data_IF_968139353945
#
_entry.id   IF_968139353945
#
_cell.length_a   1.000
_cell.length_b   1.000
_cell.length_c   1.000
_cell.angle_alpha   90.00
_cell.angle_beta   90.00
_cell.angle_gamma   90.00
#
_symmetry.space_group_name_H-M   'P 1'
#
loop_
_entity.id
_entity.type
_entity.pdbx_description
1 polymer ?
#
# COMPACT_ATOMS: atom_id res chain seq x y z
N UNK A 1 17.14 33.02 -0.31
CA UNK A 1 15.49 33.46 -0.73
C UNK A 1 15.28 34.08 -2.31
N UNK A 2 16.46 33.80 -3.31
CA UNK A 2 16.81 34.33 -4.89
C UNK A 2 15.77 33.54 -5.77
N UNK A 3 15.32 32.20 -5.14
CA UNK A 3 14.54 31.04 -5.91
C UNK A 3 13.08 31.73 -5.54
N UNK A 4 12.91 32.12 -4.65
CA UNK A 4 11.31 32.32 -4.00
C UNK A 4 11.04 33.40 -5.07
N UNK A 5 12.35 34.89 -4.57
CA UNK A 5 12.41 36.01 -5.83
C UNK A 5 12.04 35.95 -7.07
N UNK A 6 13.08 34.89 -7.57
CA UNK A 6 12.50 34.48 -8.88
C UNK A 6 11.40 33.95 -9.16
N UNK A 7 10.61 32.94 -8.65
CA UNK A 7 9.82 32.32 -9.05
C UNK A 7 8.67 33.32 -8.53
N UNK A 8 8.09 34.56 -8.31
CA UNK A 8 6.84 35.28 -7.82
C UNK A 8 6.11 35.69 -9.14
N UNK A 9 6.72 35.74 -10.08
CA UNK A 9 6.68 36.10 -11.54
C UNK A 9 5.83 34.72 -12.13
N UNK A 10 6.31 33.99 -11.65
CA UNK A 10 5.41 32.29 -12.01
C UNK A 10 4.63 31.24 -11.20
N UNK A 11 4.01 32.26 -10.65
CA UNK A 11 3.58 31.90 -9.37
C UNK A 11 3.89 30.73 -8.70
N UNK A 12 4.97 30.85 -8.64
CA UNK A 12 5.76 29.75 -7.54
C UNK A 12 5.13 29.66 -6.49
N UNK A 13 5.46 28.54 -6.05
CA UNK A 13 4.67 27.70 -4.08
C UNK A 13 5.23 27.02 -3.50
N UNK A 14 5.69 26.78 -2.67
CA UNK A 14 6.56 26.60 -1.47
C UNK A 14 5.26 25.40 -1.12
N UNK A 15 6.38 23.84 -1.45
CA UNK A 15 5.46 23.17 -0.89
C UNK A 15 6.47 22.11 0.02
N UNK A 16 5.72 21.22 0.60
CA UNK A 16 6.77 19.97 1.67
C UNK A 16 6.57 19.05 1.25
N UNK A 17 6.97 18.07 1.49
CA UNK A 17 6.50 15.99 1.78
C UNK A 17 5.70 16.55 2.60
N UNK A 18 4.45 15.28 2.10
CA UNK A 18 3.08 15.73 2.63
C UNK A 18 2.74 13.77 3.12
N UNK A 19 3.36 13.59 4.21
CA UNK A 19 2.37 11.87 4.13
C UNK A 19 1.07 11.19 3.68
N UNK A 20 0.14 12.13 3.97
CA UNK A 20 -1.01 12.27 3.24
C UNK A 20 -0.84 11.99 1.85
N UNK A 21 -0.39 12.21 1.09
CA UNK A 21 -0.28 12.68 -0.32
C UNK A 21 0.37 11.20 -0.73
N UNK A 22 1.88 11.14 -0.13
CA UNK A 22 2.25 9.94 -0.63
C UNK A 22 1.52 8.77 -0.45
N UNK A 23 0.61 8.82 0.92
CA UNK A 23 -0.41 7.55 1.18
C UNK A 23 -1.49 7.68 -0.10
N UNK A 24 -1.97 8.92 -0.35
CA UNK A 24 -3.23 8.42 -0.99
C UNK A 24 -2.55 8.18 -2.27
N UNK A 25 -1.47 8.53 -3.11
CA UNK A 25 -1.10 8.04 -4.25
C UNK A 25 -0.37 6.47 -4.26
N UNK A 26 -0.13 5.34 -2.50
CA UNK A 26 0.41 4.51 -2.86
C UNK A 26 1.87 4.33 -3.02
N UNK A 27 2.17 5.67 -2.27
CA UNK A 27 3.55 5.90 -2.42
C UNK A 27 4.21 5.30 -1.19
N UNK A 28 5.43 3.95 -1.03
CA UNK A 28 6.21 3.55 -0.22
C UNK A 28 6.34 4.50 0.78
N UNK A 29 7.26 4.45 1.77
CA UNK A 29 8.38 4.61 2.57
C UNK A 29 8.81 3.84 2.94
N UNK A 30 10.59 4.02 2.85
CA UNK A 30 11.53 2.72 3.16
C UNK A 30 11.30 3.30 4.83
N UNK A 31 11.96 1.86 5.25
CA UNK A 31 11.67 1.67 6.59
C UNK A 31 10.62 1.89 7.94
N UNK A 32 9.53 2.52 7.02
CA UNK A 32 8.22 2.22 7.50
C UNK A 32 6.97 1.33 6.45
N UNK A 33 6.86 1.52 5.38
CA UNK A 33 6.32 0.32 4.99
C UNK A 33 6.80 -0.59 4.46
N UNK A 34 8.09 -0.72 4.19
CA UNK A 34 9.11 -1.84 3.80
C UNK A 34 10.48 -1.51 4.18
N UNK A 35 11.35 -2.61 4.26
CA UNK A 35 12.44 -2.40 4.72
C UNK A 35 13.36 -3.88 4.02
N UNK A 36 14.48 -4.34 4.03
CA UNK A 36 15.20 -5.39 3.92
C UNK A 36 14.86 -6.55 4.05
N UNK A 37 13.67 -6.93 4.36
CA UNK A 37 13.07 -8.01 5.40
C UNK A 37 11.88 -8.06 4.25
N UNK A 38 11.40 -7.60 3.68
CA UNK A 38 10.25 -7.02 2.61
C UNK A 38 10.77 -7.53 1.18
N UNK A 39 10.07 -8.73 0.38
CA UNK A 39 10.00 -8.89 -0.85
C UNK A 39 8.90 -7.45 -1.85
N UNK A 40 9.40 -7.54 -3.04
CA UNK A 40 8.69 -6.89 -4.02
C UNK A 40 7.49 -7.30 -4.21
N UNK A 41 7.11 -8.49 -4.60
CA UNK A 41 5.98 -8.83 -4.50
C UNK A 41 4.79 -8.46 -2.95
N UNK A 42 5.34 -9.01 -1.83
CA UNK A 42 4.90 -8.66 -0.82
C UNK A 42 4.58 -7.18 -0.38
N UNK A 43 5.21 -5.98 -1.53
CA UNK A 43 5.34 -4.86 -0.93
C UNK A 43 4.30 -4.14 -2.47
N UNK A 44 4.01 -4.90 -3.04
CA UNK A 44 2.89 -4.82 -4.61
C UNK A 44 3.85 -4.20 -5.59
N UNK A 45 5.03 -4.12 -5.12
CA UNK A 45 6.43 -3.50 -6.61
C UNK A 45 6.50 -5.03 -7.38
N UNK A 46 6.00 -5.82 -7.58
CA UNK A 46 5.96 -6.53 -8.47
C UNK A 46 6.52 -6.34 -9.86
N UNK A 47 5.75 -5.09 -10.26
CA UNK A 47 5.44 -4.78 -12.01
C UNK A 47 6.58 -4.29 -11.86
N UNK A 48 7.64 -3.68 -10.59
CA UNK A 48 8.75 -3.13 -11.40
C UNK A 48 10.04 -3.83 -11.29
N UNK A 49 9.90 -5.26 -10.73
CA UNK A 49 10.67 -6.17 -11.31
C UNK A 49 11.15 -6.61 -12.80
N UNK A 50 11.73 -7.22 -13.24
CA UNK A 50 12.51 -7.62 -14.39
C UNK A 50 12.82 -9.24 -14.50
N UNK A 51 11.76 -9.81 -14.75
CA UNK A 51 11.34 -11.22 -14.76
C UNK A 51 11.12 -11.75 -16.28
N UNK A 52 12.05 -12.92 -16.18
CA UNK A 52 12.35 -13.72 -17.84
C UNK A 52 10.83 -14.26 -17.77
N UNK A 53 10.09 -13.82 -19.19
CA UNK A 53 8.96 -14.33 -19.51
C UNK A 53 8.35 -13.80 -21.04
N UNK A 54 7.08 -13.72 -21.14
CA UNK A 54 6.24 -13.59 -22.08
C UNK A 54 5.85 -11.76 -21.77
N UNK A 55 6.06 -11.17 -23.00
CA UNK A 55 4.97 -9.98 -22.80
C UNK A 55 6.01 -8.91 -22.47
N UNK A 56 5.19 -7.68 -22.56
CA UNK A 56 6.22 -6.23 -22.53
C UNK A 56 7.32 -5.99 -21.01
N UNK A 57 7.41 -6.89 -20.08
CA UNK A 57 8.06 -7.02 -19.27
C UNK A 57 9.13 -7.72 -19.17
N UNK A 58 9.37 -8.44 -20.08
CA UNK A 58 10.21 -9.89 -20.49
C UNK A 58 11.88 -8.80 -20.59
N UNK A 59 12.14 -8.91 -19.48
CA UNK A 59 13.75 -8.00 -19.49
C UNK A 59 14.61 -9.48 -19.55
N UNK A 60 15.54 -9.75 -20.31
CA UNK A 60 16.81 -10.47 -20.41
C UNK A 60 17.97 -9.94 -19.25
N UNK A 61 18.10 -9.10 -18.79
CA UNK A 61 18.80 -8.22 -17.58
C UNK A 61 19.09 -9.26 -16.51
N UNK A 62 20.26 -9.60 -16.48
CA UNK A 62 20.93 -10.21 -14.96
C UNK A 62 21.11 -9.36 -13.76
N UNK A 63 20.60 -9.74 -12.87
CA UNK A 63 20.66 -9.12 -11.36
C UNK A 63 20.90 -9.71 -10.03
N UNK A 64 21.20 -9.35 -9.53
CA UNK A 64 21.33 -10.59 -7.85
C UNK A 64 20.09 -10.67 -7.50
N UNK A 65 19.43 -11.74 -7.24
CA UNK A 65 18.48 -12.20 -6.50
C UNK A 65 17.50 -12.21 -7.94
N UNK A 66 18.09 -12.70 -9.08
CA UNK A 66 16.86 -12.58 -10.44
C UNK A 66 16.31 -14.14 -9.78
N UNK A 67 16.68 -15.27 -9.84
CA UNK A 67 16.60 -16.50 -9.84
C UNK A 67 15.13 -16.68 -8.42
N UNK A 68 15.94 -15.76 -7.41
CA UNK A 68 14.97 -16.13 -6.36
C UNK A 68 13.56 -15.47 -6.43
N UNK A 69 13.28 -14.34 -7.07
CA UNK A 69 12.81 -13.99 -7.55
C UNK A 69 11.28 -14.47 -8.36
N UNK A 70 12.12 -15.10 -9.24
CA UNK A 70 11.64 -16.33 -10.62
C UNK A 70 10.69 -17.48 -9.60
N UNK A 71 11.49 -17.80 -9.07
CA UNK A 71 11.06 -19.31 -8.47
C UNK A 71 10.24 -18.57 -7.35
N UNK A 72 10.06 -17.64 -6.45
CA UNK A 72 8.67 -16.91 -6.33
C UNK A 72 7.42 -16.30 -6.80
N UNK A 73 7.62 -15.97 -8.16
CA UNK A 73 6.76 -15.51 -9.26
C UNK A 73 5.58 -17.35 -9.54
N UNK A 74 6.88 -18.03 -9.55
CA UNK A 74 6.35 -19.51 -10.23
C UNK A 74 5.48 -20.31 -9.32
N UNK A 75 6.04 -20.24 -7.73
CA UNK A 75 5.30 -20.32 -6.65
C UNK A 75 4.24 -20.11 -6.87
N UNK A 76 3.79 -18.79 -6.60
CA UNK A 76 3.05 -17.63 -6.53
C UNK A 76 1.55 -18.06 -7.50
N UNK A 77 1.72 -18.25 -9.10
CA UNK A 77 0.93 -19.24 -10.03
C UNK A 77 1.06 -20.47 -9.72
N UNK A 78 1.61 -21.29 -9.09
CA UNK A 78 1.22 -22.70 -8.76
C UNK A 78 0.50 -22.40 -7.47
N UNK A 79 -0.39 -21.48 -7.18
CA UNK A 79 -0.85 -21.13 -5.78
C UNK A 79 -0.13 -21.18 -4.47
N UNK A 80 0.65 -21.45 -4.93
CA UNK A 80 1.56 -21.34 -3.52
C UNK A 80 2.03 -19.94 -2.67
N UNK A 81 1.71 -20.01 -1.45
CA UNK A 81 1.89 -18.63 -0.63
C UNK A 81 3.60 -18.53 -0.05
N UNK A 82 4.35 -17.66 -0.61
CA UNK A 82 6.27 -18.08 -0.40
C UNK A 82 6.15 -17.05 0.59
N UNK A 83 5.37 -16.26 0.79
CA UNK A 83 5.21 -15.37 2.12
C UNK A 83 3.73 -15.50 2.70
N UNK A 84 3.46 -14.68 4.03
CA UNK A 84 2.63 -14.74 5.22
C UNK A 84 1.85 -13.41 5.29
N UNK A 85 2.53 -12.52 4.90
CA UNK A 85 1.64 -11.07 4.64
C UNK A 85 1.81 -10.14 3.28
N UNK A 86 0.68 -9.50 3.10
CA UNK A 86 0.57 -9.01 2.06
C UNK A 86 0.57 -7.07 2.42
N UNK A 87 1.04 -6.48 1.87
CA UNK A 87 0.89 -4.91 1.70
C UNK A 87 -0.39 -5.03 0.66
N UNK A 88 -1.27 -4.09 1.69
CA UNK A 88 -2.70 -3.95 1.33
C UNK A 88 -3.04 -2.00 1.13
N UNK A 89 -3.57 -1.87 0.83
CA UNK A 89 -4.37 -0.19 0.99
C UNK A 89 -6.05 -0.70 1.71
N UNK A 90 -5.97 -0.25 3.11
CA UNK A 90 -7.38 -0.25 4.08
C UNK A 90 -8.13 1.27 3.55
N UNK A 91 -9.12 1.12 4.20
CA UNK A 91 -10.11 1.92 4.58
C UNK A 91 -10.35 2.33 6.11
N UNK A 92 -10.28 2.71 6.84
CA UNK A 92 -10.30 2.62 8.50
C UNK A 92 -11.45 3.84 8.90
N UNK A 93 -12.41 3.20 9.93
CA UNK A 93 -13.06 4.20 10.58
C UNK A 93 -12.26 4.66 11.87
N UNK A 94 -12.97 5.29 12.81
CA UNK A 94 -12.49 6.09 13.73
C UNK A 94 -12.45 7.79 13.33
N UNK A 95 -11.89 8.54 14.12
CA UNK A 95 -11.49 9.72 14.27
C UNK A 95 -10.52 10.10 13.23
N UNK A 96 -11.12 11.30 12.38
CA UNK A 96 -9.43 11.92 11.85
C UNK A 96 -8.43 11.41 12.46
N UNK A 97 -7.76 10.83 11.11
CA UNK A 97 -5.91 10.78 11.52
C UNK A 97 -5.25 11.70 10.86
N UNK A 98 -4.78 12.70 11.30
CA UNK A 98 -4.38 13.79 11.08
C UNK A 98 -2.74 14.40 11.76
N UNK A 99 -2.11 13.32 12.68
CA UNK A 99 -1.10 13.57 13.17
C UNK A 99 -0.15 12.19 12.77
N UNK A 100 1.34 11.88 12.50
CA UNK A 100 1.92 11.17 11.92
C UNK A 100 1.99 10.22 13.33
N UNK A 101 1.67 8.71 13.08
CA UNK A 101 1.90 7.97 14.39
C UNK A 101 2.62 6.81 13.80
N UNK A 102 3.90 6.92 14.63
CA UNK A 102 4.76 5.91 14.15
C UNK A 102 4.83 4.82 14.56
N UNK A 103 3.54 4.07 15.59
CA UNK A 103 3.51 2.62 16.06
C UNK A 103 2.86 2.26 15.29
N UNK A 104 3.01 1.15 14.93
CA UNK A 104 2.26 -0.19 14.48
C UNK A 104 0.98 -0.53 15.11
N UNK A 105 -0.15 -0.18 14.24
CA UNK A 105 -1.48 -0.53 14.85
C UNK A 105 -1.61 -1.78 14.42
N UNK A 106 -1.97 -3.18 15.51
CA UNK A 106 -2.46 -4.08 15.08
C UNK A 106 -4.13 -4.53 14.21
N UNK A 107 -3.69 -5.30 13.48
CA UNK A 107 -4.59 -5.69 12.26
C UNK A 107 -5.41 -7.00 12.98
N UNK A 108 -6.83 -7.35 12.70
CA UNK A 108 -7.29 -8.56 13.26
C UNK A 108 -8.53 -8.79 12.48
N UNK A 109 -8.97 -10.45 12.37
CA UNK A 109 -10.18 -10.47 11.96
C UNK A 109 -11.46 -10.51 12.37
N UNK A 110 -11.19 -10.55 13.70
CA UNK A 110 -12.57 -10.62 14.38
C UNK A 110 -12.20 -9.48 16.02
N UNK A 111 -11.39 -8.88 16.30
CA UNK A 111 -10.97 -7.71 17.31
C UNK A 111 -10.34 -8.24 18.41
N UNK A 112 -9.92 -9.69 18.23
CA UNK A 112 -9.02 -10.15 19.44
C UNK A 112 -8.00 -10.66 18.88
N UNK A 113 -7.47 -11.09 18.16
CA UNK A 113 -6.33 -11.90 18.00
C UNK A 113 -5.32 -11.30 16.57
N UNK A 114 -4.14 -10.55 16.67
CA UNK A 114 -3.61 -9.42 15.85
C UNK A 114 -3.18 -10.46 14.63
N UNK A 115 -3.51 -10.28 13.31
CA UNK A 115 -3.09 -11.04 12.31
C UNK A 115 -2.35 -10.58 11.21
N UNK A 116 -2.32 -9.24 11.62
CA UNK A 116 -1.64 -8.49 10.89
C UNK A 116 -1.27 -6.74 11.19
N UNK A 117 -1.05 -5.55 10.95
CA UNK A 117 -0.36 -4.47 11.18
C UNK A 117 -1.08 -3.28 10.33
N UNK A 118 -0.53 -1.86 10.75
CA UNK A 118 -0.60 -0.77 9.60
C UNK A 118 0.62 -0.01 10.01
N UNK A 119 1.41 0.83 8.82
CA UNK A 119 2.19 1.27 8.59
C UNK A 119 2.24 2.43 8.27
N UNK A 120 1.09 2.75 7.40
CA UNK A 120 1.00 4.06 7.26
C UNK A 120 -0.17 4.83 7.63
N UNK A 121 -0.95 5.19 8.15
CA UNK A 121 -2.14 5.89 8.46
C UNK A 121 -2.60 7.01 8.39
N UNK A 122 -3.50 7.95 7.73
CA UNK A 122 -3.88 9.05 7.28
C UNK A 122 -5.52 9.40 7.12
N UNK A 123 -6.03 10.91 7.52
CA UNK A 123 -7.24 11.26 6.98
C UNK A 123 -7.25 11.67 5.52
N UNK A 124 -8.16 11.00 4.42
CA UNK A 124 -8.30 11.27 3.42
C UNK A 124 -9.33 12.48 2.86
N UNK A 125 -9.45 14.07 3.33
CA UNK A 125 -10.13 14.44 3.51
C UNK A 125 -11.51 14.84 2.02
N UNK A 126 -11.10 14.43 1.20
CA UNK A 126 -11.86 14.37 -0.21
C UNK A 126 -12.68 13.41 -0.06
N UNK A 127 -12.28 12.28 0.87
CA UNK A 127 -13.14 11.04 0.80
C UNK A 127 -13.93 11.02 2.50
N UNK A 128 -13.57 11.78 2.98
CA UNK A 128 -14.19 12.11 4.46
C UNK A 128 -13.75 10.77 5.48
N UNK A 129 -12.81 9.91 5.11
CA UNK A 129 -12.47 8.66 5.68
C UNK A 129 -10.81 8.93 5.63
N UNK A 130 -10.25 8.20 6.87
CA UNK A 130 -9.13 7.57 7.14
C UNK A 130 -8.63 6.42 6.12
N UNK A 131 -7.73 6.61 5.58
CA UNK A 131 -6.77 5.53 4.32
C UNK A 131 -5.47 5.27 5.68
N UNK A 132 -5.16 4.12 5.22
CA UNK A 132 -4.00 3.41 5.60
C UNK A 132 -3.34 2.36 4.20
N UNK A 133 -1.97 1.80 4.52
CA UNK A 133 -1.04 1.22 3.80
C UNK A 133 -0.69 -0.10 5.40
N UNK A 134 -0.83 -1.30 5.30
CA UNK A 134 -0.57 -2.11 5.71
C UNK A 134 -0.27 -3.67 5.89
N UNK A 135 0.14 -4.23 6.31
CA UNK A 135 0.08 -6.17 5.79
C UNK A 135 -0.75 -6.74 6.49
N UNK A 136 -1.68 -7.92 6.02
CA UNK A 136 -2.16 -8.55 6.59
C UNK A 136 -1.70 -9.91 6.16
N UNK A 137 -2.64 -11.08 6.28
CA UNK A 137 -2.38 -12.00 6.00
C UNK A 137 -2.67 -12.03 4.16
N UNK A 138 -1.86 -12.66 3.57
CA UNK A 138 -1.52 -13.26 2.21
C UNK A 138 -2.70 -14.42 1.93
N UNK A 139 -3.30 -14.47 1.46
CA UNK A 139 -4.85 -15.26 0.83
C UNK A 139 -4.31 -15.99 -0.13
N UNK A 140 -3.76 -15.49 -0.85
CA UNK A 140 -3.21 -16.37 -2.22
C UNK A 140 -3.95 -15.40 -3.22
N UNK A 141 -4.75 -14.57 -3.38
CA UNK A 141 -5.13 -13.73 -4.68
C UNK A 141 -4.24 -13.49 -5.60
N UNK A 142 -4.57 -13.29 -6.49
CA UNK A 142 -3.63 -12.38 -7.43
C UNK A 142 -4.21 -11.61 -8.71
N UNK A 143 -3.71 -10.55 -9.30
CA UNK A 143 -4.18 -9.46 -10.34
C UNK A 143 -4.43 -10.44 -11.61
N UNK A 144 -5.14 -9.46 -12.60
CA UNK A 144 -4.57 -10.35 -13.65
C UNK A 144 -3.68 -10.85 -14.76
N UNK A 145 -2.54 -9.80 -13.94
CA UNK A 145 -1.35 -9.91 -14.84
C UNK A 145 -0.10 -10.92 -13.86
N UNK A 146 -0.80 -11.57 -13.13
CA UNK A 146 -0.19 -12.91 -11.63
C UNK A 146 0.29 -12.22 -10.50
N UNK A 147 0.46 -10.68 -10.36
CA UNK A 147 0.48 -10.13 -9.64
C UNK A 147 0.12 -10.31 -7.84
N UNK A 148 0.64 -10.36 -6.86
CA UNK A 148 0.19 -10.61 -5.85
C UNK A 148 -0.78 -9.44 -5.18
N UNK A 149 -2.08 -9.55 -4.63
CA UNK A 149 -2.39 -8.61 -4.09
C UNK A 149 -3.97 -8.63 -3.32
N UNK A 150 -3.92 -8.04 -2.19
CA UNK A 150 -5.64 -7.73 -1.54
C UNK A 150 -6.38 -8.19 -2.08
N UNK A 151 -7.07 -8.61 -1.74
CA UNK A 151 -8.71 -8.42 -2.11
C UNK A 151 -9.56 -7.68 -2.02
N UNK A 152 -9.73 -6.94 -1.96
CA UNK A 152 -10.71 -6.04 -2.17
C UNK A 152 -12.15 -5.98 -1.35
N UNK A 153 -12.46 -5.45 -0.80
CA UNK A 153 -13.84 -5.97 0.56
C UNK A 153 -13.61 -6.87 1.26
N UNK A 154 -12.99 -7.06 1.80
CA UNK A 154 -11.79 -8.01 2.84
C UNK A 154 -11.85 -7.11 4.00
N UNK A 155 -12.70 -7.76 5.02
CA UNK A 155 -13.21 -6.56 6.22
C UNK A 155 -11.64 -7.23 7.28
N UNK A 156 -11.43 -6.45 7.92
CA UNK A 156 -10.56 -6.19 9.69
C UNK A 156 -11.57 -5.46 10.52
N UNK A 157 -10.56 -5.18 11.52
CA UNK A 157 -10.73 -5.20 12.55
C UNK A 157 -9.15 -4.58 12.93
N UNK A 158 -9.09 -3.41 13.37
CA UNK A 158 -8.03 -2.11 14.10
C UNK A 158 -8.22 -1.42 15.13
N UNK A 159 -6.90 -1.94 15.71
CA UNK A 159 -7.01 -1.56 17.46
C UNK A 159 -6.02 -0.03 16.90
N UNK A 160 -6.99 1.25 16.66
CA UNK A 160 -6.17 2.61 16.43
C UNK A 160 -5.88 2.67 18.31
N UNK A 161 -5.11 4.11 18.52
CA UNK A 161 -4.49 5.03 19.29
C UNK A 161 -5.97 5.31 20.03
N UNK A 162 -6.14 5.41 21.33
CA UNK A 162 -7.29 6.20 22.22
C UNK A 162 -8.00 7.34 21.85
N UNK A 163 -7.08 8.33 21.14
CA UNK A 163 -7.36 9.72 20.69
C UNK A 163 -7.93 9.56 19.48
N UNK A 164 -7.78 8.55 18.52
CA UNK A 164 -8.44 8.29 17.30
C UNK A 164 -9.74 7.02 17.43
N UNK A 165 -9.96 6.65 18.37
CA UNK A 165 -10.82 5.61 18.97
C UNK A 165 -12.36 6.65 19.43
N UNK A 166 -13.73 6.15 18.17
CA UNK A 166 -14.86 6.76 18.64
C UNK A 166 -15.03 6.22 20.45
N UNK A 167 -14.94 4.82 20.44
CA UNK A 167 -15.16 4.18 21.72
C UNK A 167 -13.85 3.85 22.13
N UNK A 168 -13.60 4.27 23.23
CA UNK A 168 -12.19 3.80 24.11
C UNK A 168 -12.11 2.19 23.80
N UNK A 169 -11.38 1.40 23.70
CA UNK A 169 -10.60 -0.11 23.38
C UNK A 169 -11.56 -0.73 22.51
N UNK A 170 -12.37 0.16 21.91
CA UNK A 170 -12.99 -0.66 20.78
C UNK A 170 -12.04 -0.79 19.76
N UNK A 171 -11.92 -2.07 18.75
CA UNK A 171 -11.53 -1.74 17.50
C UNK A 171 -12.05 -1.36 16.18
N UNK A 172 -11.59 -0.37 15.64
CA UNK A 172 -12.19 0.06 14.13
C UNK A 172 -12.91 -0.69 13.04
N UNK A 173 -13.70 -0.71 12.57
CA UNK A 173 -13.84 -1.15 11.34
C UNK A 173 -13.00 -1.21 10.07
N UNK A 174 -12.27 -1.97 9.11
CA UNK A 174 -11.04 -1.74 8.20
C UNK A 174 -11.89 -2.44 7.00
N UNK A 175 -11.32 -1.91 6.36
CA UNK A 175 -11.75 -2.59 5.07
C UNK A 175 -10.48 -2.55 3.54
N UNK A 176 -10.12 -3.56 2.97
CA UNK A 176 -9.12 -3.37 1.98
C UNK A 176 -9.42 -2.71 0.79
N UNK A 177 -8.97 -2.08 0.20
CA UNK A 177 -9.74 -0.76 -0.63
C UNK A 177 -8.38 -1.42 -1.80
N UNK A 178 -9.22 -0.52 -2.90
CA UNK A 178 -7.77 -0.21 -3.78
C UNK A 178 -7.12 0.96 -3.85
N UNK A 179 -5.46 0.66 -4.17
CA UNK A 179 -4.43 1.26 -4.11
C UNK A 179 -4.11 2.09 -5.35
N UNK A 180 -3.43 3.15 -6.21
CA UNK A 180 -3.91 4.78 -5.29
C UNK A 180 -4.99 4.82 -4.53
N UNK A 181 -5.12 5.46 -3.86
CA UNK A 181 -6.80 6.05 -2.73
C UNK A 181 -7.25 6.74 -3.53
N UNK A 182 -6.87 7.75 -4.53
CA UNK A 182 -7.81 8.67 -5.67
C UNK A 182 -8.18 7.81 -6.72
N UNK A 183 -9.75 8.15 -6.97
CA UNK A 183 -9.90 7.76 -7.98
C UNK A 183 -9.70 8.42 -9.53
N UNK A 184 -8.86 9.44 -9.38
CA UNK A 184 -8.31 10.19 -10.92
C UNK A 184 -7.08 9.29 -11.23
N UNK A 185 -6.12 9.57 -9.83
CA UNK A 185 -5.12 8.62 -10.12
C UNK A 185 -5.36 7.52 -10.68
N UNK A 186 -6.12 6.57 -9.87
CA UNK A 186 -6.70 5.03 -10.73
C UNK A 186 -6.77 4.89 -11.57
N UNK A 187 -7.74 5.73 -12.25
CA UNK A 187 -7.70 6.01 -13.43
C UNK A 187 -6.80 5.87 -14.37
N UNK A 188 -6.16 6.96 -14.36
CA UNK A 188 -4.86 7.12 -15.21
C UNK A 188 -3.62 6.18 -15.15
N UNK A 189 -3.30 5.45 -13.92
CA UNK A 189 -2.57 4.27 -13.66
C UNK A 189 -3.12 3.15 -14.19
N UNK A 190 -4.41 2.91 -14.41
CA UNK A 190 -4.92 1.74 -15.13
C UNK A 190 -5.01 1.41 -16.98
N UNK A 191 -5.18 3.36 -16.71
CA UNK A 191 -4.60 3.33 -18.41
C UNK A 191 -3.19 2.72 -18.78
N UNK A 192 -2.32 3.45 -18.36
CA UNK A 192 -0.71 3.71 -18.30
C UNK A 192 -0.58 2.17 -18.06
N UNK A 193 -0.72 1.33 -17.18
CA UNK A 193 -0.16 -0.10 -16.61
C UNK A 193 -0.84 -0.99 -17.68
N UNK A 194 -2.14 -0.85 -17.79
CA UNK A 194 -3.14 -1.83 -18.79
C UNK A 194 -3.54 -3.10 -18.06
N UNK A 195 -3.89 -2.48 -16.53
CA UNK A 195 -4.10 -3.54 -16.01
C UNK A 195 -6.13 -3.67 -15.98
N UNK A 196 -6.45 -2.95 -17.12
CA UNK A 196 -7.70 -3.46 -17.05
C UNK A 196 -8.33 -4.39 -18.28
N UNK A 197 -7.30 -5.25 -18.40
CA UNK A 197 -7.94 -6.21 -19.81
C UNK A 197 -7.25 -7.46 -19.75
#
# INVERSE_FOLDING_TARGET
NAVLDAGKKHNLMVIAPAHHRRIQAGILSWGQDMDNQHNPFQCNLGYQVSLSGKGEWNKTADYVGKEVLEKMRDDLRAGNKPYQLQLVGLSLGGKPIEEYAPDFWLISEDGKEPCGFITSPWYHPEQGRNIAMGYVPFDGSLSKNGFPIGKVGTKYKVHLPDQYCDTLGVPVDAEIVSVPFTESFNANTREVSGANE
#
